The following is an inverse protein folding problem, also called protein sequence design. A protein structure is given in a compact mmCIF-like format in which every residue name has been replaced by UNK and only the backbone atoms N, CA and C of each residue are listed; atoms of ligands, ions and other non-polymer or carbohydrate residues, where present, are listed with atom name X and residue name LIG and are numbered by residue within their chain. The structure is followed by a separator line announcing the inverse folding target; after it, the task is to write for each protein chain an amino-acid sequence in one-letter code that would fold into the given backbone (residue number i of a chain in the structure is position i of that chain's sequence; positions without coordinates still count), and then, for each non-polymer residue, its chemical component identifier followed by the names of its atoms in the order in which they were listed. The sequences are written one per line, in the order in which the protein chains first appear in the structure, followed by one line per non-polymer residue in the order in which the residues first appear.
data_IF_412136086062
#
_entry.id   IF_412136086062
#
_cell.length_a   1.000
_cell.length_b   1.000
_cell.length_c   1.000
_cell.angle_alpha   90.00
_cell.angle_beta   90.00
_cell.angle_gamma   90.00
#
_symmetry.space_group_name_H-M   'P 1'
#
loop_
_entity.id
_entity.type
_entity.pdbx_description
1 polymer ?
#
# COMPACT_ATOMS: atom_id res chain seq x y z
N UNK A 1 -50.21 -4.30 18.38
CA UNK A 1 -48.77 -4.63 18.20
C UNK A 1 -48.18 -4.42 19.12
N UNK A 2 -46.97 -5.10 19.42
CA UNK A 2 -45.95 -5.34 20.23
C UNK A 2 -45.01 -4.02 20.67
N UNK A 3 -44.99 -3.44 21.63
CA UNK A 3 -44.51 -2.09 21.91
C UNK A 3 -43.17 -2.43 22.14
N UNK A 4 -42.28 -1.29 21.84
CA UNK A 4 -40.78 -1.49 22.59
C UNK A 4 -40.58 -1.34 23.78
N UNK A 5 -39.89 -1.76 25.17
CA UNK A 5 -40.21 -1.39 26.25
C UNK A 5 -38.88 -0.49 26.43
N UNK A 6 -37.92 -0.47 25.60
CA UNK A 6 -36.39 0.43 26.10
C UNK A 6 -36.21 1.95 24.70
N UNK A 7 -37.72 2.14 24.40
CA UNK A 7 -37.57 3.46 23.81
C UNK A 7 -36.97 4.72 24.41
N UNK A 8 -37.10 4.64 26.31
CA UNK A 8 -36.41 5.99 26.87
C UNK A 8 -35.42 5.83 27.17
N UNK A 9 -34.93 4.62 27.10
CA UNK A 9 -33.49 4.35 27.62
C UNK A 9 -32.48 5.34 27.06
N UNK A 10 -31.47 6.45 27.24
CA UNK A 10 -30.23 7.02 26.78
C UNK A 10 -29.68 6.27 26.00
N UNK A 11 -29.09 5.11 26.55
CA UNK A 11 -27.51 4.70 26.24
C UNK A 11 -27.91 3.77 24.97
N UNK A 12 -27.26 3.71 23.46
CA UNK A 12 -27.81 3.18 22.72
C UNK A 12 -27.56 1.47 23.19
N UNK A 13 -26.39 1.20 23.66
CA UNK A 13 -26.38 -0.05 23.76
C UNK A 13 -27.05 -0.59 24.69
N UNK A 14 -27.63 -0.49 25.53
CA UNK A 14 -28.87 -0.80 26.40
C UNK A 14 -30.01 -0.46 26.02
N UNK A 15 -30.31 0.31 24.94
CA UNK A 15 -31.54 0.60 24.27
C UNK A 15 -31.85 -0.84 23.37
N UNK A 16 -30.29 -1.29 22.73
CA UNK A 16 -30.09 -2.34 21.37
C UNK A 16 -30.37 -3.53 21.78
N UNK A 17 -30.20 -3.52 23.89
CA UNK A 17 -29.37 -4.58 24.67
C UNK A 17 -28.43 -5.51 24.37
N UNK A 18 -27.21 -4.50 23.96
CA UNK A 18 -25.96 -5.87 23.69
C UNK A 18 -24.94 -4.63 24.56
N UNK A 19 -24.19 -5.59 24.68
CA UNK A 19 -22.95 -5.13 25.57
C UNK A 19 -22.41 -3.85 25.14
N UNK A 20 -21.65 -2.58 25.77
CA UNK A 20 -20.43 -1.60 25.58
C UNK A 20 -19.32 -2.33 24.98
N UNK A 21 -19.28 -3.61 24.77
CA UNK A 21 -17.58 -3.98 23.92
C UNK A 21 -18.16 -4.93 22.91
N UNK A 22 -19.51 -4.87 22.44
CA UNK A 22 -20.37 -6.06 21.48
C UNK A 22 -20.01 -5.51 19.80
N UNK A 23 -19.73 -6.60 19.09
CA UNK A 23 -18.48 -6.47 17.75
C UNK A 23 -19.97 -5.84 16.37
N UNK A 24 -19.38 -5.19 15.62
CA UNK A 24 -20.22 -4.93 14.61
C UNK A 24 -21.22 -5.62 14.41
N UNK A 25 -20.87 -7.11 14.21
CA UNK A 25 -21.94 -8.34 14.14
C UNK A 25 -23.11 -8.09 14.67
N UNK A 26 -22.73 -8.21 15.75
CA UNK A 26 -23.52 -8.20 16.99
C UNK A 26 -24.70 -6.81 17.07
N UNK A 27 -23.81 -5.81 16.80
CA UNK A 27 -24.94 -4.57 16.80
C UNK A 27 -25.95 -4.77 15.17
N UNK A 28 -25.57 -5.64 14.26
CA UNK A 28 -26.19 -5.70 13.20
C UNK A 28 -27.04 -6.88 13.60
N UNK A 29 -27.09 -7.71 14.15
CA UNK A 29 -27.90 -9.11 14.51
C UNK A 29 -29.22 -8.66 15.43
N UNK A 30 -28.72 -7.66 16.29
CA UNK A 30 -29.35 -7.44 17.47
C UNK A 30 -30.58 -6.02 16.92
N UNK A 31 -30.08 -5.05 16.25
CA UNK A 31 -30.89 -4.33 15.41
C UNK A 31 -32.23 -5.10 14.33
N UNK A 32 -31.50 -5.97 13.29
CA UNK A 32 -32.68 -7.41 12.61
C UNK A 32 -33.32 -7.81 13.77
N UNK A 33 -33.14 -8.11 14.57
CA UNK A 33 -33.91 -8.87 15.70
C UNK A 33 -35.03 -8.41 15.83
N UNK A 34 -34.57 -6.76 16.73
CA UNK A 34 -35.81 -6.15 17.07
C UNK A 34 -36.46 -5.30 16.02
N UNK A 35 -35.82 -5.23 15.04
CA UNK A 35 -36.97 -4.55 13.58
C UNK A 35 -37.75 -5.65 13.67
N UNK A 36 -37.61 -6.96 13.58
CA UNK A 36 -38.37 -7.90 13.07
C UNK A 36 -39.44 -8.16 14.16
N UNK A 37 -39.07 -7.62 15.50
CA UNK A 37 -40.11 -8.35 16.64
C UNK A 37 -40.96 -7.37 16.63
N UNK A 38 -40.54 -5.76 16.07
CA UNK A 38 -41.51 -4.82 16.79
C UNK A 38 -42.07 -4.09 15.24
N UNK A 39 -41.77 -4.70 14.11
CA UNK A 39 -42.16 -4.39 13.10
C UNK A 39 -43.97 -4.07 12.71
N UNK A 40 -44.49 -2.65 12.86
CA UNK A 40 -45.13 -1.87 12.28
C UNK A 40 -45.68 -0.69 13.16
N UNK A 41 -44.78 -0.92 14.44
CA UNK A 41 -44.90 -0.08 15.46
C UNK A 41 -43.76 1.23 15.09
N UNK A 42 -44.32 2.47 13.99
CA UNK A 42 -43.05 3.28 13.88
C UNK A 42 -42.67 3.99 14.97
N UNK A 43 -42.97 3.99 15.63
CA UNK A 43 -42.37 4.94 17.08
C UNK A 43 -41.18 3.58 17.42
N UNK A 44 -41.44 2.50 17.38
CA UNK A 44 -39.91 1.58 18.19
C UNK A 44 -39.42 1.74 17.06
N UNK A 45 -39.40 1.60 15.42
CA UNK A 45 -38.41 1.13 14.89
C UNK A 45 -37.75 2.21 14.83
N UNK A 46 -38.09 3.97 14.55
CA UNK A 46 -37.42 4.74 14.62
C UNK A 46 -36.41 4.75 15.78
N UNK A 47 -36.88 4.51 17.01
CA UNK A 47 -36.03 4.34 18.42
C UNK A 47 -35.03 3.44 18.40
N UNK A 48 -35.28 2.20 17.39
CA UNK A 48 -34.46 1.58 17.19
C UNK A 48 -33.34 1.77 16.05
N UNK A 49 -33.82 2.27 14.93
CA UNK A 49 -32.84 2.96 13.97
C UNK A 49 -32.02 4.14 14.91
N UNK A 50 -32.61 5.04 15.64
CA UNK A 50 -31.51 5.92 15.94
C UNK A 50 -30.34 5.62 17.26
N UNK A 51 -30.74 4.55 17.85
CA UNK A 51 -29.58 3.77 18.57
C UNK A 51 -28.70 3.01 17.63
N UNK A 52 -28.76 2.49 16.74
CA UNK A 52 -27.90 1.90 15.62
C UNK A 52 -27.48 3.23 14.98
N UNK A 53 -27.75 4.14 14.45
CA UNK A 53 -27.06 5.20 13.78
C UNK A 53 -26.14 5.70 14.43
N UNK A 54 -26.42 6.37 15.61
CA UNK A 54 -25.67 6.73 17.06
C UNK A 54 -24.16 6.12 17.42
N UNK A 55 -24.66 4.64 17.44
CA UNK A 55 -23.23 3.53 17.60
C UNK A 55 -22.39 3.80 15.88
N UNK A 56 -23.09 3.71 14.54
CA UNK A 56 -22.41 4.02 13.43
C UNK A 56 -21.76 5.19 13.73
N UNK A 57 -22.01 6.01 13.72
CA UNK A 57 -22.04 7.05 13.29
C UNK A 57 -20.25 7.60 14.69
N UNK A 58 -20.36 6.84 15.97
CA UNK A 58 -19.83 6.83 17.06
C UNK A 58 -18.03 6.04 16.29
N UNK A 59 -18.08 4.87 15.68
CA UNK A 59 -17.33 4.48 14.65
C UNK A 59 -16.71 4.98 13.70
N UNK A 60 -17.22 5.49 13.02
CA UNK A 60 -17.26 6.14 11.92
C UNK A 60 -16.22 7.34 12.62
N UNK A 61 -16.50 8.45 13.31
CA UNK A 61 -15.64 9.31 14.26
C UNK A 61 -14.49 8.75 14.40
N UNK A 62 -14.56 7.20 15.09
CA UNK A 62 -12.99 6.87 15.87
C UNK A 62 -12.40 6.77 14.56
N UNK A 63 -12.85 5.92 13.57
CA UNK A 63 -12.01 5.47 12.16
C UNK A 63 -11.23 6.97 11.73
N UNK A 64 -12.27 7.91 11.74
CA UNK A 64 -11.67 9.47 11.33
C UNK A 64 -10.65 10.04 11.83
N UNK A 65 -10.71 9.64 12.98
CA UNK A 65 -10.25 10.57 14.19
C UNK A 65 -8.70 9.92 14.02
N UNK A 66 -8.85 8.71 14.12
CA UNK A 66 -7.48 7.69 14.04
C UNK A 66 -6.82 7.73 12.72
N UNK A 67 -7.74 7.83 11.72
CA UNK A 67 -6.85 7.87 10.05
C UNK A 67 -6.05 9.96 10.51
N UNK A 68 -6.63 10.56 11.01
CA UNK A 68 -6.40 12.17 11.24
C UNK A 68 -5.21 12.09 11.90
N UNK A 69 -5.29 11.09 13.19
CA UNK A 69 -4.23 11.59 14.03
C UNK A 69 -2.58 10.79 13.23
N UNK A 70 -2.97 9.63 12.43
CA UNK A 70 -1.72 8.74 11.76
C UNK A 70 -1.39 9.54 11.17
N UNK A 71 -2.25 10.56 10.24
CA UNK A 71 -1.46 11.52 9.16
C UNK A 71 -0.73 12.72 9.75
N UNK A 72 -1.31 13.20 11.16
CA UNK A 72 -0.50 13.95 11.48
C UNK A 72 0.63 13.61 12.58
N UNK A 73 1.06 12.77 12.97
CA UNK A 73 2.08 12.04 13.84
C UNK A 73 3.38 11.91 12.11
N UNK A 74 2.72 11.42 11.03
CA UNK A 74 3.82 11.27 10.08
C UNK A 74 4.69 12.74 9.73
N UNK A 75 3.13 13.55 9.41
CA UNK A 75 3.51 14.93 9.18
C UNK A 75 5.26 15.16 10.13
N UNK A 76 4.54 15.08 11.32
CA UNK A 76 5.55 15.77 12.54
C UNK A 76 6.62 14.70 12.57
N UNK A 77 6.90 13.87 12.52
CA UNK A 77 8.21 12.84 12.15
C UNK A 77 8.81 13.30 10.95
N UNK A 78 8.02 13.36 9.93
CA UNK A 78 9.14 13.59 8.64
C UNK A 78 9.33 15.67 8.75
N UNK A 79 8.22 15.82 9.66
CA UNK A 79 9.03 17.68 10.04
C UNK A 79 10.30 17.62 11.10
N UNK A 80 10.72 16.48 11.91
CA UNK A 80 11.35 16.31 12.60
C UNK A 80 12.72 15.30 12.45
N UNK A 81 12.52 14.97 11.47
CA UNK A 81 13.38 14.34 10.73
C UNK A 81 14.64 15.17 10.07
N UNK A 82 15.82 14.37 9.97
CA UNK A 82 17.26 15.40 10.00
C UNK A 82 17.70 16.02 8.41
N UNK A 83 18.05 16.85 8.31
CA UNK A 83 17.46 17.78 7.10
C UNK A 83 18.36 16.76 5.40
N UNK A 84 18.87 15.98 5.77
CA UNK A 84 19.50 15.39 4.89
C UNK A 84 18.40 14.45 4.18
N UNK A 85 17.07 13.73 5.24
CA UNK A 85 16.06 12.70 5.07
C UNK A 85 15.29 14.06 4.52
N UNK A 86 15.30 15.21 4.83
CA UNK A 86 13.77 16.09 3.72
C UNK A 86 14.51 16.29 2.75
N UNK A 87 16.31 16.70 2.35
CA UNK A 87 16.53 16.66 0.98
C UNK A 87 16.25 15.29 0.25
N UNK A 88 16.72 13.91 0.72
CA UNK A 88 15.92 12.80 0.33
C UNK A 88 14.81 12.71 0.14
N UNK A 89 14.10 13.30 0.95
CA UNK A 89 12.55 13.56 0.11
C UNK A 89 11.79 14.76 -0.49
N UNK A 90 12.66 15.92 -0.71
CA UNK A 90 12.23 16.59 -1.45
C UNK A 90 13.11 16.01 -3.48
N UNK A 91 13.73 14.92 -3.51
CA UNK A 91 14.50 14.34 -4.13
C UNK A 91 13.21 13.25 -4.40
N UNK A 92 12.80 13.04 -3.65
CA UNK A 92 12.17 11.77 -3.56
C UNK A 92 10.36 11.68 -3.29
N UNK A 93 9.72 12.36 -4.85
CA UNK A 93 8.43 12.49 -4.93
C UNK A 93 7.91 11.09 -4.97
N UNK A 94 7.17 10.44 -4.17
CA UNK A 94 6.17 9.84 -4.13
C UNK A 94 4.90 9.96 -5.05
N UNK A 95 5.04 8.81 -6.11
CA UNK A 95 4.04 9.39 -6.83
C UNK A 95 2.73 8.61 -6.35
N UNK A 96 1.90 8.97 -7.08
CA UNK A 96 0.12 8.45 -7.02
C UNK A 96 0.36 6.91 -7.15
N UNK A 97 -0.13 5.94 -6.03
CA UNK A 97 0.02 4.48 -6.07
C UNK A 97 -0.35 3.73 -7.34
N UNK A 98 -0.83 4.19 -7.94
CA UNK A 98 -1.61 3.49 -9.08
C UNK A 98 -0.09 3.06 -10.59
N UNK A 99 0.55 4.56 -10.20
CA UNK A 99 1.79 4.42 -11.03
C UNK A 99 2.62 3.80 -10.20
N UNK A 100 2.96 3.56 -9.24
CA UNK A 100 3.78 2.82 -8.47
C UNK A 100 3.50 1.12 -8.93
N UNK A 101 2.30 1.19 -8.55
CA UNK A 101 1.83 -0.60 -9.02
C UNK A 101 2.30 -0.70 -10.16
N UNK A 102 1.55 0.05 -11.32
CA UNK A 102 1.55 0.04 -12.72
C UNK A 102 3.58 -0.51 -13.22
N UNK A 103 4.39 0.33 -12.16
CA UNK A 103 5.76 -0.29 -12.81
C UNK A 103 6.11 -1.23 -12.11
N UNK A 104 5.74 -1.53 -10.39
CA UNK A 104 6.50 -2.76 -9.89
C UNK A 104 6.10 -3.87 -10.51
N UNK A 105 4.76 -3.79 -11.05
CA UNK A 105 3.80 -4.94 -12.09
C UNK A 105 4.97 -5.05 -13.51
N UNK A 106 5.54 -4.44 -13.93
CA UNK A 106 6.04 -4.25 -14.90
C UNK A 106 7.60 -5.02 -14.98
N UNK A 107 8.24 -4.49 -14.07
CA UNK A 107 9.62 -4.87 -13.33
C UNK A 107 9.55 -6.42 -12.92
N UNK A 108 8.17 -6.41 -12.14
CA UNK A 108 7.99 -7.80 -11.54
C UNK A 108 8.03 -9.05 -12.65
N UNK A 109 6.72 -8.47 -13.77
CA UNK A 109 7.08 -9.63 -14.69
C UNK A 109 7.75 -9.88 -15.46
N UNK A 110 8.77 -8.74 -15.66
CA UNK A 110 10.20 -8.83 -16.43
C UNK A 110 10.80 -9.84 -15.86
N UNK A 111 11.05 -9.36 -14.44
CA UNK A 111 11.74 -10.76 -13.58
C UNK A 111 11.89 -11.92 -13.76
N UNK A 112 9.65 -11.96 -13.50
CA UNK A 112 9.23 -13.49 -13.15
C UNK A 112 9.87 -13.97 -14.82
N UNK A 113 9.92 -13.00 -15.82
CA UNK A 113 9.96 -13.78 -17.14
C UNK A 113 11.19 -13.90 -17.24
N UNK A 114 12.38 -13.22 -17.21
CA UNK A 114 14.12 -13.17 -16.65
C UNK A 114 14.43 -14.78 -16.32
N UNK A 115 13.75 -15.32 -14.74
CA UNK A 115 13.92 -16.50 -14.42
C UNK A 115 13.11 -17.69 -15.65
N UNK A 116 11.89 -17.32 -15.76
CA UNK A 116 11.67 -18.37 -16.43
C UNK A 116 12.38 -18.72 -18.05
N UNK A 117 13.15 -17.70 -18.58
CA UNK A 117 13.72 -17.97 -19.92
C UNK A 117 15.70 -17.95 -19.65
N UNK A 118 15.64 -18.42 -17.93
CA UNK A 118 17.04 -18.12 -18.19
C UNK A 118 18.36 -19.43 -18.63
N UNK A 119 17.79 -20.31 -19.80
CA UNK A 119 18.16 -21.40 -20.42
C UNK A 119 18.85 -20.82 -21.81
N UNK A 120 18.45 -19.70 -22.58
CA UNK A 120 19.04 -19.46 -24.02
C UNK A 120 19.59 -18.48 -24.27
N UNK A 121 19.44 -17.81 -23.18
CA UNK A 121 20.30 -16.25 -23.63
C UNK A 121 20.60 -15.10 -22.59
N UNK A 122 21.70 -15.21 -22.08
CA UNK A 122 21.55 -13.88 -20.73
C UNK A 122 21.02 -12.92 -21.08
N UNK A 123 20.57 -12.21 -19.57
CA UNK A 123 19.25 -11.44 -19.28
C UNK A 123 19.22 -10.25 -19.56
N UNK A 124 20.79 -9.26 -20.39
CA UNK A 124 21.12 -8.55 -21.08
C UNK A 124 20.00 -7.65 -21.89
N UNK A 125 19.58 -8.79 -22.72
CA UNK A 125 18.33 -7.74 -23.70
C UNK A 125 17.13 -7.16 -22.69
N UNK A 126 16.45 -7.97 -21.77
CA UNK A 126 15.73 -7.84 -20.68
C UNK A 126 16.23 -6.53 -19.93
N UNK A 127 17.43 -6.76 -19.61
CA UNK A 127 17.84 -5.38 -18.54
C UNK A 127 17.61 -4.28 -19.35
N UNK A 128 18.56 -4.36 -21.11
CA UNK A 128 18.28 -3.02 -22.24
C UNK A 128 16.14 -2.47 -22.20
N UNK A 129 15.84 -3.65 -22.37
CA UNK A 129 14.46 -2.88 -22.25
C UNK A 129 13.78 -2.40 -20.96
N UNK A 130 13.88 -3.43 -19.91
CA UNK A 130 13.71 -2.27 -18.55
C UNK A 130 14.45 -1.19 -18.66
N UNK A 131 15.53 -0.77 -18.87
CA UNK A 131 15.92 0.49 -18.93
C UNK A 131 16.03 1.25 -20.13
N UNK A 132 15.41 0.97 -20.70
CA UNK A 132 14.86 1.88 -21.92
C UNK A 132 13.37 2.43 -21.60
N UNK A 133 12.74 1.30 -20.81
CA UNK A 133 11.37 2.35 -20.49
C UNK A 133 11.39 2.61 -18.77
N UNK A 134 11.99 2.56 -18.62
CA UNK A 134 12.80 3.63 -17.20
C UNK A 134 12.88 4.61 -17.68
N UNK A 135 13.92 4.82 -18.64
CA UNK A 135 14.24 6.17 -18.89
C UNK A 135 13.16 7.12 -19.78
N UNK A 136 12.32 6.36 -20.20
CA UNK A 136 11.16 6.72 -21.16
C UNK A 136 9.99 7.21 -20.22
N UNK A 137 9.87 6.61 -18.92
CA UNK A 137 9.26 6.81 -17.75
C UNK A 137 9.35 8.01 -16.82
N UNK A 138 10.79 7.76 -16.90
CA UNK A 138 11.40 9.27 -15.91
C UNK A 138 11.45 10.41 -17.20
N UNK A 139 11.81 10.29 -18.64
CA UNK A 139 11.74 11.63 -19.54
C UNK A 139 10.20 12.15 -19.20
N UNK A 140 9.10 11.63 -19.89
CA UNK A 140 7.73 11.74 -19.51
C UNK A 140 7.25 12.73 -18.00
N UNK A 141 7.98 12.06 -16.95
CA UNK A 141 8.26 12.91 -15.77
C UNK A 141 9.39 14.18 -15.57
N UNK A 142 10.00 14.14 -16.06
CA UNK A 142 11.48 15.31 -15.51
C UNK A 142 11.46 16.39 -17.00
N UNK A 143 10.51 15.70 -17.81
CA UNK A 143 10.44 16.84 -19.44
C UNK A 143 12.03 16.69 -20.22
N UNK A 144 12.70 15.95 -19.11
CA UNK A 144 13.93 16.45 -20.39
C UNK A 144 14.94 14.74 -20.24
N UNK A 145 15.10 14.45 -21.20
CA UNK A 145 15.95 13.45 -22.13
C UNK A 145 17.08 13.29 -21.17
N UNK A 146 17.79 14.30 -21.15
CA UNK A 146 19.35 13.95 -20.44
C UNK A 146 19.59 13.89 -19.12
N UNK A 147 18.62 14.48 -18.50
CA UNK A 147 18.18 14.29 -16.78
C UNK A 147 17.92 12.57 -16.60
N UNK A 148 16.61 12.65 -17.28
CA UNK A 148 16.19 11.25 -17.47
C UNK A 148 17.25 9.72 -17.56
N UNK A 149 18.00 10.26 -18.48
CA UNK A 149 19.06 9.33 -19.32
C UNK A 149 20.31 9.09 -18.17
N UNK A 150 20.80 10.07 -17.42
CA UNK A 150 21.56 10.02 -16.34
C UNK A 150 21.71 9.50 -14.52
N UNK A 151 20.06 9.70 -15.14
CA UNK A 151 19.46 9.12 -13.59
C UNK A 151 19.05 7.74 -13.71
N UNK A 152 18.58 7.63 -14.88
CA UNK A 152 18.79 5.92 -15.06
C UNK A 152 20.00 4.98 -15.51
N UNK A 153 20.67 5.61 -16.09
CA UNK A 153 22.21 4.76 -15.92
C UNK A 153 22.60 5.18 -14.65
N UNK A 154 22.86 5.97 -13.81
CA UNK A 154 23.12 6.16 -12.08
C UNK A 154 22.32 4.97 -11.97
N UNK A 155 21.27 4.50 -12.03
CA UNK A 155 20.68 3.52 -11.23
C UNK A 155 20.91 1.90 -11.91
N UNK A 156 21.65 2.39 -12.86
CA UNK A 156 21.85 0.73 -13.38
C UNK A 156 23.64 0.15 -12.65
N UNK A 157 24.10 1.26 -12.93
CA UNK A 157 25.67 1.24 -12.92
C UNK A 157 25.18 1.22 -11.22
N UNK A 158 24.91 1.84 -10.34
CA UNK A 158 23.92 1.32 -8.66
C UNK A 158 23.84 -0.52 -8.70
N UNK A 159 23.20 -0.13 -8.71
CA UNK A 159 22.05 -1.42 -8.70
C UNK A 159 23.50 -2.85 -9.48
N UNK A 160 23.83 -2.62 -10.60
CA UNK A 160 24.98 -3.74 -10.49
C UNK A 160 26.72 -3.64 -9.62
N UNK A 161 26.83 -2.16 -8.92
CA UNK A 161 28.10 -2.60 -8.17
C UNK A 161 27.00 -2.86 -6.59
N UNK A 162 26.51 -2.82 -6.21
CA UNK A 162 25.71 -3.32 -5.66
C UNK A 162 25.19 -4.48 -5.67
N UNK A 163 24.83 -5.25 -6.75
CA UNK A 163 24.63 -6.44 -7.05
C UNK A 163 25.83 -7.22 -7.12
N UNK A 164 26.84 -6.88 -7.66
CA UNK A 164 28.14 -7.30 -7.68
C UNK A 164 28.57 -7.36 -5.75
N UNK A 165 28.41 -6.85 -5.15
CA UNK A 165 28.59 -6.43 -3.80
C UNK A 165 27.62 -7.64 -2.83
N UNK A 166 26.41 -7.69 -2.96
CA UNK A 166 26.03 -8.54 -2.44
C UNK A 166 25.33 -9.64 -2.91
N UNK A 167 25.62 -10.13 -4.17
CA UNK A 167 25.42 -11.56 -5.02
C UNK A 167 26.46 -12.60 -4.14
N UNK A 168 27.71 -12.36 -4.02
CA UNK A 168 28.69 -13.31 -3.53
C UNK A 168 28.85 -13.48 -1.81
N UNK A 169 27.81 -12.79 -1.31
CA UNK A 169 27.87 -12.68 -0.22
C UNK A 169 26.77 -12.94 0.43
N UNK A 170 25.71 -14.19 -0.69
CA UNK A 170 24.53 -14.80 -0.10
C UNK A 170 25.59 -16.50 -0.19
N UNK A 171 25.00 -17.15 0.57
CA UNK A 171 25.66 -18.64 0.86
C UNK A 171 25.22 -19.74 -0.23
N UNK A 172 26.09 -19.90 -1.06
CA UNK A 172 25.56 -20.97 -2.30
C UNK A 172 24.88 -22.07 -1.93
N UNK A 173 24.72 -21.98 -0.64
CA UNK A 173 23.50 -23.32 -0.25
C UNK A 173 21.93 -23.30 -0.32
N UNK A 174 21.71 -21.80 -0.41
CA UNK A 174 20.41 -21.09 -0.58
C UNK A 174 20.17 -20.98 -2.14
N UNK A 175 21.23 -20.80 -3.22
CA UNK A 175 20.99 -20.45 -4.69
C UNK A 175 20.87 -21.75 -4.92
N UNK A 176 19.45 -22.13 -5.75
CA UNK A 176 18.77 -23.34 -6.52
C UNK A 176 19.91 -23.48 -7.62
N UNK A 177 20.16 -24.44 -8.16
CA UNK A 177 20.75 -25.03 -9.34
C UNK A 177 20.75 -23.92 -10.44
N UNK A 178 19.73 -23.45 -11.13
CA UNK A 178 19.65 -22.92 -11.69
C UNK A 178 19.38 -21.29 -12.07
N UNK A 179 20.20 -20.67 -10.92
CA UNK A 179 19.98 -19.15 -10.76
C UNK A 179 21.47 -19.11 -11.03
N UNK A 180 22.35 -18.32 -12.27
CA UNK A 180 23.16 -17.96 -12.48
C UNK A 180 23.21 -16.40 -12.25
N UNK A 181 25.10 -16.28 -11.39
CA UNK A 181 25.32 -15.04 -11.23
C UNK A 181 24.58 -14.11 -11.80
N UNK A 182 24.74 -14.32 -13.14
CA UNK A 182 23.85 -13.04 -13.81
C UNK A 182 22.53 -12.57 -13.90
N UNK A 183 21.63 -13.53 -13.43
CA UNK A 183 20.86 -13.93 -13.04
C UNK A 183 20.04 -12.59 -11.54
N UNK A 184 21.04 -12.65 -10.72
CA UNK A 184 20.75 -12.38 -9.38
C UNK A 184 20.95 -11.29 -9.52
N UNK A 185 22.67 -10.49 -10.35
CA UNK A 185 22.94 -9.09 -10.45
C UNK A 185 21.75 -8.25 -11.23
N UNK A 186 21.20 -8.90 -12.58
CA UNK A 186 20.08 -8.62 -13.04
C UNK A 186 18.56 -8.09 -12.30
N UNK A 187 18.74 -8.50 -11.00
CA UNK A 187 17.14 -9.14 -10.32
C UNK A 187 17.56 -7.73 -9.42
N UNK A 188 18.52 -7.69 -8.96
CA UNK A 188 18.77 -6.50 -8.63
C UNK A 188 19.07 -5.30 -9.04
N UNK A 189 19.43 -5.35 -10.09
CA UNK A 189 19.99 -4.22 -10.81
C UNK A 189 17.94 -3.37 -11.62
N UNK A 190 17.23 -4.37 -11.83
CA UNK A 190 16.00 -4.55 -12.15
C UNK A 190 15.07 -3.42 -10.94
N UNK A 191 15.02 -4.23 -9.58
CA UNK A 191 15.36 -3.20 -8.07
C UNK A 191 15.46 -2.13 -7.85
N UNK A 192 17.18 -1.67 -8.23
CA UNK A 192 17.21 -0.69 -8.30
C UNK A 192 16.67 0.46 -9.60
N UNK A 193 16.64 -0.09 -10.83
CA UNK A 193 16.09 1.00 -11.66
C UNK A 193 14.57 0.86 -11.30
N UNK A 194 13.86 0.21 -10.47
CA UNK A 194 12.53 0.51 -10.32
C UNK A 194 12.01 1.35 -8.89
N UNK A 195 13.40 1.62 -7.98
CA UNK A 195 13.49 2.60 -6.99
C UNK A 195 13.89 4.04 -8.16
N UNK A 196 14.91 4.08 -8.82
CA UNK A 196 15.19 5.14 -9.70
C UNK A 196 14.29 5.62 -10.38
N UNK A 197 13.62 4.91 -10.97
CA UNK A 197 12.02 5.25 -11.61
C UNK A 197 11.16 5.53 -10.90
N UNK A 198 10.87 5.15 -9.49
CA UNK A 198 9.94 5.42 -8.43
C UNK A 198 10.01 6.16 -7.90
N UNK A 199 11.00 6.53 -7.58
CA UNK A 199 11.67 7.83 -6.42
C UNK A 199 12.42 8.44 -6.57
N UNK A 200 12.88 9.01 -8.11
CA UNK A 200 13.96 10.18 -8.52
C UNK A 200 13.13 10.81 -9.04
N UNK A 201 13.28 12.38 -9.19
CA UNK A 201 12.68 13.04 -10.12
C UNK A 201 13.62 13.88 -11.27
#
# INVERSE_FOLDING_TARGET
MPTFSRIKVWDPYKRLGISPYASEEEIWGSRNFLLEQYTGHERSEESIEAAFEKLLMTSFRRRKKEKINLKSRLKKQVEESPPWFKNLLNFVELPPKDVIFRRLFLFAFMGGWSIMNSAEGGPAFQVAVSLAACIYFLNEKTKSLARASIIGLGALASGWILGSVVVPMIPTVLIHPTWTLELLTSLVAYFFLFLACTFFK
#
